data_IF_359897451000
#
_entry.id   IF_359897451000
#
_cell.length_a   1.000
_cell.length_b   1.000
_cell.length_c   1.000
_cell.angle_alpha   90.00
_cell.angle_beta   90.00
_cell.angle_gamma   90.00
#
_symmetry.space_group_name_H-M   'P 1'
#
loop_
_entity.id
_entity.type
_entity.pdbx_description
1 polymer ?
#
# COMPACT_ATOMS: atom_id res chain seq x y z
N UNK A 1 78.63 2.36 -28.09
CA UNK A 1 78.24 0.94 -27.85
C UNK A 1 77.89 0.50 -26.49
N UNK A 2 76.72 0.43 -25.88
CA UNK A 2 76.88 0.18 -24.99
C UNK A 2 75.25 1.26 -23.91
N UNK A 3 74.16 1.08 -24.49
CA UNK A 3 72.99 1.44 -23.74
C UNK A 3 72.64 0.44 -22.26
N UNK A 4 72.54 1.77 -21.19
CA UNK A 4 72.07 1.01 -19.80
C UNK A 4 70.80 1.35 -19.40
N UNK A 5 70.20 0.43 -19.58
CA UNK A 5 68.04 1.11 -19.08
C UNK A 5 68.21 1.16 -17.25
N UNK A 6 67.73 2.32 -16.86
CA UNK A 6 67.37 2.76 -15.93
C UNK A 6 65.94 2.75 -15.14
N UNK A 7 65.94 1.70 -14.48
CA UNK A 7 64.24 1.12 -14.75
C UNK A 7 64.25 2.28 -13.24
N UNK A 8 62.76 3.06 -13.33
CA UNK A 8 62.09 3.79 -12.77
C UNK A 8 61.18 3.07 -11.88
N UNK A 9 61.38 2.94 -10.46
CA UNK A 9 60.49 2.27 -9.44
C UNK A 9 59.58 3.25 -8.66
N UNK A 10 58.06 3.00 -9.16
CA UNK A 10 56.90 3.70 -9.13
C UNK A 10 56.06 3.15 -7.87
N UNK A 11 56.39 3.72 -6.78
CA UNK A 11 56.04 3.33 -5.42
C UNK A 11 54.56 3.14 -5.12
N UNK A 12 52.97 2.62 -5.54
CA UNK A 12 51.56 2.46 -5.12
C UNK A 12 51.81 2.96 -3.92
N UNK A 13 51.12 4.01 -3.22
CA UNK A 13 50.45 4.58 -2.36
C UNK A 13 49.44 3.41 -2.80
N UNK A 14 49.25 2.41 -1.22
CA UNK A 14 47.78 2.08 -1.38
C UNK A 14 46.88 3.46 0.25
N UNK A 15 46.04 3.53 -0.82
CA UNK A 15 44.94 4.25 0.07
C UNK A 15 43.90 3.14 0.72
N UNK A 16 44.53 2.66 2.07
CA UNK A 16 43.33 2.04 2.56
C UNK A 16 41.86 2.84 3.09
N UNK A 17 40.47 2.61 1.97
CA UNK A 17 39.43 3.05 2.29
C UNK A 17 38.90 2.19 3.36
N UNK A 18 38.78 2.49 4.43
CA UNK A 18 37.95 2.03 5.30
C UNK A 18 36.68 1.95 4.73
N UNK A 19 36.01 0.62 4.40
CA UNK A 19 34.86 0.17 4.44
C UNK A 19 33.95 0.30 5.47
N UNK A 20 32.97 1.11 5.35
CA UNK A 20 32.01 1.51 5.97
C UNK A 20 31.54 -0.21 6.27
N UNK A 21 31.03 -0.77 7.77
CA UNK A 21 30.07 -2.27 7.41
C UNK A 21 28.70 -2.19 7.45
N UNK A 22 28.39 -1.12 6.71
CA UNK A 22 26.79 -1.13 6.86
C UNK A 22 26.00 -0.90 5.28
N UNK A 23 27.14 -0.82 4.23
CA UNK A 23 26.13 -0.80 2.84
C UNK A 23 26.21 -2.57 1.93
N UNK A 24 24.87 -2.67 2.14
CA UNK A 24 24.43 -3.89 1.27
C UNK A 24 24.79 -2.97 -0.42
N UNK A 25 25.52 -3.63 -0.69
CA UNK A 25 25.67 -2.93 -2.10
C UNK A 25 24.17 -3.47 -3.46
N UNK A 26 23.01 -2.31 -3.68
CA UNK A 26 22.41 -2.44 -4.15
C UNK A 26 22.14 -3.31 -5.61
N UNK A 27 23.14 -2.96 -5.89
CA UNK A 27 23.67 -3.98 -7.01
C UNK A 27 24.02 -5.36 -7.05
N UNK A 28 24.24 -5.88 -6.28
CA UNK A 28 24.44 -7.08 -6.35
C UNK A 28 23.82 -8.17 -5.16
N UNK A 29 22.67 -7.49 -5.13
CA UNK A 29 21.17 -8.43 -4.22
C UNK A 29 19.77 -8.42 -5.08
N UNK A 30 20.47 -9.38 -6.43
CA UNK A 30 19.23 -9.60 -6.65
C UNK A 30 18.95 -11.61 -5.76
N UNK A 31 18.09 -11.13 -4.71
CA UNK A 31 17.51 -12.24 -4.23
C UNK A 31 16.60 -12.93 -4.98
N UNK A 32 16.25 -13.98 -5.12
CA UNK A 32 15.10 -14.55 -5.76
C UNK A 32 14.13 -13.59 -6.52
N UNK A 33 14.19 -12.87 -7.27
CA UNK A 33 12.53 -12.51 -7.62
C UNK A 33 11.84 -13.40 -7.56
N UNK A 34 10.96 -14.07 -6.46
CA UNK A 34 9.99 -15.07 -6.44
C UNK A 34 9.36 -15.21 -7.66
N UNK A 35 9.19 -15.54 -8.87
CA UNK A 35 8.38 -15.39 -10.04
C UNK A 35 7.26 -15.48 -8.94
N UNK A 36 6.43 -14.15 -9.16
CA UNK A 36 5.05 -14.03 -8.56
C UNK A 36 4.69 -15.25 -10.36
N UNK A 37 4.67 -16.14 -10.84
CA UNK A 37 4.49 -16.94 -11.84
C UNK A 37 3.03 -16.49 -12.30
N UNK A 38 3.55 -15.45 -13.85
CA UNK A 38 2.62 -14.19 -13.63
C UNK A 38 1.18 -15.30 -14.34
N UNK A 39 -0.04 -15.30 -13.20
CA UNK A 39 -1.20 -15.97 -13.92
C UNK A 39 -1.65 -17.01 -12.74
N UNK A 40 -1.12 -16.61 -11.32
CA UNK A 40 -1.68 -17.54 -10.19
C UNK A 40 -1.69 -16.74 -9.33
N UNK A 41 -3.02 -17.23 -8.74
CA UNK A 41 -3.68 -16.53 -7.62
C UNK A 41 -3.42 -17.05 -6.28
N UNK A 42 -2.05 -16.83 -5.75
CA UNK A 42 -1.37 -17.49 -4.61
C UNK A 42 -1.84 -16.87 -3.39
N UNK A 43 -2.10 -17.94 -1.99
CA UNK A 43 -2.52 -17.42 -0.61
C UNK A 43 -0.96 -17.00 0.17
N UNK A 44 -0.99 -16.19 0.71
CA UNK A 44 0.54 -16.03 1.48
C UNK A 44 1.38 -15.37 0.56
N UNK A 45 1.22 -14.75 -0.97
CA UNK A 45 1.96 -13.98 -1.78
C UNK A 45 1.59 -12.19 -1.37
N UNK A 46 2.88 -11.64 -1.30
CA UNK A 46 3.21 -10.59 -1.83
C UNK A 46 2.84 -9.47 -3.30
N UNK A 47 1.84 -9.02 -3.75
CA UNK A 47 2.25 -7.99 -5.10
C UNK A 47 2.51 -7.10 -4.87
N UNK A 48 3.50 -6.84 -5.71
CA UNK A 48 4.44 -5.31 -5.53
C UNK A 48 4.18 -4.79 -7.22
N UNK A 49 3.50 -3.45 -7.03
CA UNK A 49 3.17 -2.29 -8.16
C UNK A 49 4.06 -1.47 -8.37
N UNK A 50 4.72 -1.41 -9.10
CA UNK A 50 4.21 -1.74 -10.72
C UNK A 50 4.71 -3.38 -11.49
N UNK A 51 5.49 -3.63 -10.91
CA UNK A 51 6.59 -5.01 -11.43
C UNK A 51 5.39 -5.98 -11.53
N UNK A 52 4.44 -6.41 -10.68
CA UNK A 52 3.48 -7.88 -10.88
C UNK A 52 2.44 -7.49 -11.82
N UNK A 53 2.08 -6.03 -12.02
CA UNK A 53 0.88 -5.60 -13.19
C UNK A 53 -0.39 -6.57 -12.53
N UNK A 54 -1.54 -6.24 -13.08
CA UNK A 54 -3.04 -6.89 -13.01
C UNK A 54 -3.13 -8.52 -12.70
N UNK A 55 -2.46 -9.10 -12.75
CA UNK A 55 -2.13 -10.40 -12.92
C UNK A 55 -3.19 -11.28 -11.26
N UNK A 56 -2.71 -10.88 -10.54
CA UNK A 56 -3.62 -11.16 -9.56
C UNK A 56 -4.64 -11.24 -9.11
N UNK A 57 -5.20 -10.11 -10.02
CA UNK A 57 -6.14 -9.59 -9.47
C UNK A 57 -7.26 -10.47 -10.71
N UNK A 58 -6.84 -10.62 -11.74
CA UNK A 58 -7.59 -11.01 -12.99
C UNK A 58 -8.09 -12.54 -12.68
N UNK A 59 -6.94 -13.35 -11.78
CA UNK A 59 -7.00 -14.39 -11.14
C UNK A 59 -7.69 -15.20 -9.93
N UNK A 60 -7.45 -13.68 -9.40
CA UNK A 60 -9.02 -13.91 -8.40
C UNK A 60 -10.26 -13.84 -8.98
N UNK A 61 -10.66 -12.93 -10.29
CA UNK A 61 -11.59 -12.78 -10.37
C UNK A 61 -11.95 -14.33 -11.54
N UNK A 62 -10.90 -14.59 -11.99
CA UNK A 62 -11.15 -16.11 -13.31
C UNK A 62 -11.18 -17.48 -11.76
N UNK A 63 -11.12 -17.63 -11.11
CA UNK A 63 -10.78 -18.29 -9.39
C UNK A 63 -12.46 -18.55 -9.11
N UNK A 64 -12.68 -17.16 -8.87
CA UNK A 64 -14.22 -17.04 -8.38
C UNK A 64 -15.51 -18.16 -9.09
N UNK A 65 -16.07 -18.54 -8.24
CA UNK A 65 -17.30 -19.76 -8.43
C UNK A 65 -18.36 -19.92 -7.73
N UNK A 66 -18.76 -18.32 -6.54
CA UNK A 66 -19.90 -17.89 -6.01
C UNK A 66 -19.90 -16.18 -5.77
N UNK A 67 -19.08 -15.84 -5.76
CA UNK A 67 -18.88 -14.40 -5.30
C UNK A 67 -17.71 -13.51 -5.33
N UNK A 68 -17.80 -12.27 -5.74
CA UNK A 68 -16.76 -11.47 -5.49
C UNK A 68 -17.42 -9.80 -4.98
N UNK A 69 -16.75 -9.58 -3.74
CA UNK A 69 -17.01 -8.44 -3.30
C UNK A 69 -15.93 -7.82 -3.04
N UNK A 70 -15.80 -6.27 -3.82
CA UNK A 70 -14.73 -5.33 -3.86
C UNK A 70 -15.34 -4.07 -2.84
N UNK A 71 -14.47 -3.88 -2.16
CA UNK A 71 -14.42 -2.32 -1.46
C UNK A 71 -13.33 -1.40 -2.45
N UNK A 72 -13.51 -0.26 -2.17
CA UNK A 72 -12.30 0.17 -3.32
C UNK A 72 -12.12 1.59 -3.57
N UNK A 73 -11.06 2.19 -4.07
CA UNK A 73 -11.45 4.21 -4.16
C UNK A 73 -11.70 4.41 -5.06
N UNK A 74 -11.21 3.12 -5.97
CA UNK A 74 -11.06 3.86 -7.73
C UNK A 74 -11.00 2.31 -8.71
N UNK A 75 -12.35 2.13 -9.34
CA UNK A 75 -12.31 0.97 -10.22
C UNK A 75 -12.19 1.00 -12.00
N UNK A 76 -11.47 1.63 -12.33
CA UNK A 76 -11.50 2.23 -13.71
C UNK A 76 -10.34 1.08 -14.66
N UNK A 77 -9.87 0.39 -14.59
CA UNK A 77 -8.89 -0.39 -15.21
C UNK A 77 -9.59 -1.04 -16.14
N UNK A 78 -9.48 -0.97 -17.60
CA UNK A 78 -10.21 -1.62 -18.44
C UNK A 78 -10.17 -2.81 -18.68
N UNK A 79 -9.07 -3.85 -18.51
CA UNK A 79 -8.80 -5.08 -18.42
C UNK A 79 -9.37 -5.92 -16.81
N UNK A 80 -9.28 -5.35 -16.01
CA UNK A 80 -10.04 -5.50 -14.42
C UNK A 80 -11.72 -5.26 -14.93
N UNK A 81 -12.49 -4.32 -15.29
CA UNK A 81 -13.59 -4.33 -15.61
C UNK A 81 -14.15 -5.17 -16.28
N UNK A 82 -13.47 -5.72 -17.56
CA UNK A 82 -13.87 -6.51 -18.46
C UNK A 82 -13.95 -8.05 -17.81
N UNK A 83 -12.85 -8.13 -16.91
CA UNK A 83 -12.86 -9.95 -15.93
C UNK A 83 -13.37 -9.73 -15.40
N UNK A 84 -14.45 -8.58 -14.18
CA UNK A 84 -15.47 -8.49 -13.30
C UNK A 84 -16.53 -8.86 -14.66
N UNK A 85 -17.15 -7.91 -15.67
CA UNK A 85 -18.31 -8.63 -16.97
C UNK A 85 -18.28 -10.11 -16.93
N UNK A 86 -16.84 -10.60 -17.46
CA UNK A 86 -16.93 -12.52 -17.89
C UNK A 86 -16.93 -12.78 -16.09
N UNK A 87 -17.01 -12.57 -15.54
CA UNK A 87 -17.35 -13.02 -13.47
C UNK A 87 -18.81 -13.15 -13.38
N UNK A 88 -19.65 -12.45 -13.54
CA UNK A 88 -20.40 -11.64 -14.22
C UNK A 88 -21.38 -12.55 -14.90
N UNK A 89 -20.85 -13.21 -16.05
CA UNK A 89 -21.61 -13.66 -17.36
C UNK A 89 -21.44 -15.04 -17.07
N UNK A 90 -20.53 -15.32 -16.20
CA UNK A 90 -20.58 -16.58 -16.06
C UNK A 90 -21.12 -16.99 -14.70
N UNK A 91 -22.15 -15.76 -14.03
CA UNK A 91 -23.29 -16.32 -13.22
C UNK A 91 -22.43 -15.98 -11.49
N UNK A 92 -21.20 -15.53 -11.75
CA UNK A 92 -20.77 -15.16 -10.14
C UNK A 92 -21.59 -13.80 -10.14
N UNK A 93 -21.87 -14.02 -8.61
CA UNK A 93 -22.24 -12.59 -7.90
C UNK A 93 -21.26 -11.35 -7.41
N UNK A 94 -21.45 -10.37 -7.83
CA UNK A 94 -20.46 -9.31 -7.50
C UNK A 94 -21.32 -8.17 -7.20
N UNK A 95 -20.22 -7.80 -5.74
CA UNK A 95 -20.55 -6.73 -5.21
C UNK A 95 -19.66 -5.69 -5.01
N UNK A 96 -19.79 -4.57 -5.15
CA UNK A 96 -18.75 -3.58 -5.27
C UNK A 96 -19.19 -2.05 -4.43
N UNK A 97 -18.41 -1.85 -3.98
CA UNK A 97 -18.67 -0.38 -3.07
C UNK A 97 -17.49 0.26 -3.57
N UNK A 98 -17.60 1.43 -4.01
CA UNK A 98 -16.48 2.32 -4.55
C UNK A 98 -16.69 3.82 -3.70
N UNK A 99 -15.52 4.46 -3.15
CA UNK A 99 -15.46 5.97 -2.89
C UNK A 99 -16.49 6.74 -3.40
N UNK A 100 -17.66 7.29 -2.74
CA UNK A 100 -18.41 8.36 -3.18
C UNK A 100 -17.93 9.05 -3.57
N UNK A 101 -17.35 10.52 -3.48
CA UNK A 101 -16.03 11.07 -3.39
C UNK A 101 -15.62 11.08 -4.86
N UNK A 102 -14.57 9.94 -4.84
CA UNK A 102 -14.22 9.92 -5.82
C UNK A 102 -14.95 9.84 -7.22
N UNK A 103 -16.11 8.77 -7.12
CA UNK A 103 -17.02 8.27 -8.09
C UNK A 103 -17.65 9.73 -8.56
N UNK A 104 -18.40 10.08 -7.27
CA UNK A 104 -19.14 11.78 -8.06
C UNK A 104 -18.00 12.51 -8.87
N UNK A 105 -16.91 12.60 -9.01
CA UNK A 105 -16.05 13.31 -9.15
C UNK A 105 -15.25 12.65 -10.97
N UNK A 106 -15.59 11.72 -11.13
CA UNK A 106 -14.97 10.80 -12.32
C UNK A 106 -16.32 10.07 -13.13
N UNK A 107 -16.31 11.19 -14.10
CA UNK A 107 -17.41 10.42 -14.93
C UNK A 107 -17.18 9.28 -15.71
N UNK A 108 -16.07 9.31 -16.34
CA UNK A 108 -15.31 7.75 -16.92
C UNK A 108 -15.32 6.72 -16.08
N UNK A 109 -15.36 6.75 -14.99
CA UNK A 109 -15.64 5.75 -13.94
C UNK A 109 -17.03 5.28 -13.86
N UNK A 110 -17.88 6.38 -13.77
CA UNK A 110 -19.18 6.13 -13.74
C UNK A 110 -20.12 5.24 -15.09
N UNK A 111 -20.09 5.70 -16.38
CA UNK A 111 -20.24 5.40 -17.20
C UNK A 111 -19.78 3.39 -17.30
N UNK A 112 -18.08 3.76 -17.02
CA UNK A 112 -18.05 2.27 -17.11
C UNK A 112 -18.07 1.24 -15.95
N UNK A 113 -18.52 1.59 -14.97
CA UNK A 113 -19.23 0.98 -13.30
C UNK A 113 -20.61 0.55 -14.10
N UNK A 114 -21.48 1.55 -14.39
CA UNK A 114 -22.88 1.25 -15.24
C UNK A 114 -22.40 0.05 -16.43
N UNK A 115 -21.56 0.11 -17.09
CA UNK A 115 -21.87 -0.83 -18.22
C UNK A 115 -21.40 -1.86 -17.71
N UNK A 116 -20.18 -2.02 -16.61
CA UNK A 116 -19.74 -3.55 -16.90
C UNK A 116 -20.19 -4.08 -15.46
N UNK A 117 -20.59 -3.80 -14.59
CA UNK A 117 -20.82 -3.94 -12.74
C UNK A 117 -22.17 -3.91 -12.55
N UNK A 118 -23.26 -3.25 -13.08
CA UNK A 118 -24.38 -2.58 -12.52
C UNK A 118 -25.63 -3.48 -13.81
N UNK A 119 -25.43 -4.58 -13.81
CA UNK A 119 -26.37 -5.54 -14.71
C UNK A 119 -27.03 -6.96 -13.72
N UNK A 120 -27.81 -7.67 -14.27
CA UNK A 120 -27.97 -8.98 -13.23
C UNK A 120 -26.90 -9.50 -12.96
N UNK A 121 -26.29 -10.14 -11.36
CA UNK A 121 -25.68 -10.70 -11.06
C UNK A 121 -24.54 -9.41 -10.62
N UNK A 122 -24.35 -8.17 -10.84
CA UNK A 122 -23.76 -7.35 -10.38
C UNK A 122 -24.23 -6.15 -9.71
N UNK A 123 -23.92 -5.66 -8.43
CA UNK A 123 -24.04 -4.77 -7.51
C UNK A 123 -23.36 -3.88 -7.20
N UNK A 124 -23.52 -2.68 -7.90
CA UNK A 124 -22.69 -1.42 -7.62
C UNK A 124 -23.19 -0.72 -6.32
N UNK A 125 -22.30 0.29 -5.41
CA UNK A 125 -22.68 0.94 -4.46
C UNK A 125 -21.43 1.90 -4.23
N UNK A 126 -21.97 2.97 -3.62
CA UNK A 126 -21.04 4.04 -3.32
C UNK A 126 -21.11 4.12 -1.49
N UNK A 127 -19.80 4.51 -1.04
CA UNK A 127 -19.69 4.30 0.44
C UNK A 127 -20.45 5.39 0.96
N UNK A 128 -20.91 5.56 2.67
CA UNK A 128 -21.58 6.25 3.17
C UNK A 128 -20.99 7.64 2.71
N UNK A 129 -21.50 8.78 3.24
CA UNK A 129 -20.91 10.18 3.10
C UNK A 129 -20.16 10.76 4.59
N UNK A 130 -20.68 9.54 5.57
CA UNK A 130 -19.96 9.58 6.92
C UNK A 130 -18.34 9.45 6.54
N UNK A 131 -18.08 8.77 5.98
CA UNK A 131 -16.65 8.82 5.90
C UNK A 131 -16.09 9.60 4.67
N UNK A 132 -15.22 10.97 4.89
CA UNK A 132 -14.67 11.87 4.03
C UNK A 132 -14.61 10.70 2.38
N UNK A 133 -13.53 9.41 3.06
CA UNK A 133 -12.79 9.05 1.67
C UNK A 133 -13.13 7.18 2.44
N UNK A 134 -13.62 6.75 1.16
CA UNK A 134 -13.50 4.85 1.92
C UNK A 134 -12.87 4.68 0.96
N UNK A 135 -11.16 3.90 1.56
CA UNK A 135 -10.19 3.79 0.49
C UNK A 135 -9.64 2.12 1.38
N UNK A 136 -10.73 1.28 1.66
CA UNK A 136 -10.44 0.15 1.88
C UNK A 136 -9.29 -1.04 0.83
N UNK A 137 -9.22 -0.69 0.06
CA UNK A 137 -9.09 -1.75 -1.00
C UNK A 137 -8.84 -3.28 -0.99
N UNK A 138 -9.82 -3.62 -0.62
CA UNK A 138 -10.46 -5.63 0.01
C UNK A 138 -10.88 -5.92 -1.56
N UNK A 139 -10.22 -7.00 -1.71
CA UNK A 139 -11.29 -8.11 -2.39
C UNK A 139 -11.10 -9.19 -1.73
N UNK A 140 -12.66 -9.30 -1.67
CA UNK A 140 -13.20 -11.05 -0.89
C UNK A 140 -13.35 -11.46 -1.90
N UNK A 141 -13.19 -12.97 -2.11
CA UNK A 141 -13.34 -14.13 -3.26
C UNK A 141 -14.01 -15.18 -2.41
N UNK A 142 -15.11 -15.90 -2.66
CA UNK A 142 -16.07 -16.97 -2.40
C UNK A 142 -15.75 -17.22 -0.59
N UNK A 143 -15.98 -16.29 0.01
CA UNK A 143 -15.33 -16.26 1.89
C UNK A 143 -13.95 -17.08 2.03
N UNK A 144 -13.33 -17.13 0.83
CA UNK A 144 -12.19 -18.20 0.79
C UNK A 144 -10.61 -17.72 0.69
N UNK A 145 -10.71 -16.47 0.03
CA UNK A 145 -9.49 -15.62 -0.48
C UNK A 145 -10.16 -14.37 -0.32
N UNK A 146 -8.95 -13.41 0.38
CA UNK A 146 -8.57 -12.45 0.09
C UNK A 146 -7.44 -11.58 -0.36
N UNK A 147 -7.85 -10.13 -0.94
CA UNK A 147 -6.51 -9.62 -1.70
C UNK A 147 -6.68 -8.25 -1.28
N UNK A 148 -5.82 -7.94 0.31
CA UNK A 148 -6.12 -6.64 0.42
C UNK A 148 -4.67 -6.07 0.81
N UNK A 149 -4.80 -4.26 0.40
CA UNK A 149 -3.30 -3.61 0.47
C UNK A 149 -3.27 -2.28 0.07
N UNK A 150 -2.99 -1.57 -0.65
CA UNK A 150 -2.67 -0.07 -0.69
C UNK A 150 -2.87 0.28 -2.04
N UNK A 151 -3.06 -0.52 -3.30
CA UNK A 151 -3.10 -0.17 -4.26
C UNK A 151 -5.39 -0.11 -4.95
N UNK A 152 -5.15 0.91 -5.85
CA UNK A 152 -6.37 1.26 -6.26
C UNK A 152 -6.02 0.23 -7.97
N UNK A 153 -7.80 -0.38 -8.55
CA UNK A 153 -8.13 -0.83 -9.50
C UNK A 153 -7.85 0.20 -10.89
N UNK A 154 -6.65 1.09 -11.19
CA UNK A 154 -6.65 2.11 -12.14
C UNK A 154 -5.73 1.84 -12.81
N UNK A 155 -5.38 2.07 -14.09
CA UNK A 155 -4.06 2.20 -14.96
C UNK A 155 -3.25 2.52 -14.58
N UNK A 156 -3.40 3.63 -14.08
CA UNK A 156 -1.96 4.33 -13.29
C UNK A 156 -1.37 3.63 -12.21
N UNK A 157 -1.94 2.75 -11.52
CA UNK A 157 -1.45 2.53 -10.16
C UNK A 157 -1.09 1.10 -10.79
N UNK A 158 -1.58 0.49 -11.98
CA UNK A 158 -0.26 -0.90 -12.57
C UNK A 158 0.66 -0.10 -13.30
N UNK A 159 1.00 0.70 -13.39
CA UNK A 159 2.04 1.19 -14.51
C UNK A 159 3.03 2.31 -13.71
N UNK A 160 2.49 3.16 -12.80
CA UNK A 160 3.38 4.31 -12.57
C UNK A 160 3.85 3.79 -10.86
N UNK A 161 2.91 3.52 -10.12
CA UNK A 161 2.56 3.42 -8.50
C UNK A 161 3.16 2.44 -7.88
N UNK A 162 4.05 2.55 -7.00
CA UNK A 162 4.57 1.61 -5.62
C UNK A 162 3.39 1.33 -4.92
N UNK A 163 2.73 0.43 -5.00
CA UNK A 163 1.77 -0.47 -4.09
C UNK A 163 2.04 -1.49 -3.91
N UNK A 164 1.43 -2.34 -2.77
CA UNK A 164 1.91 -3.28 -2.52
C UNK A 164 -0.06 -3.79 -2.20
N UNK A 165 0.09 -5.59 -2.06
CA UNK A 165 -1.29 -6.44 -1.78
C UNK A 165 -0.57 -7.30 -0.82
N UNK A 166 -1.34 -7.56 -0.61
CA UNK A 166 -1.28 -9.13 0.39
C UNK A 166 -2.17 -10.16 -0.02
N UNK A 167 -2.07 -11.47 -0.41
CA UNK A 167 -3.17 -12.45 -0.74
C UNK A 167 -3.16 -13.73 0.42
N UNK A 168 -4.28 -13.68 0.70
CA UNK A 168 -4.60 -14.72 2.07
C UNK A 168 -5.80 -15.70 1.71
N UNK A 169 -5.66 -16.34 2.49
CA UNK A 169 -6.64 -17.39 2.87
C UNK A 169 -7.20 -17.49 4.18
N UNK A 170 -6.39 -16.93 4.91
CA UNK A 170 -6.51 -16.88 6.22
C UNK A 170 -7.75 -16.34 7.09
N UNK A 171 -8.66 -17.92 7.45
CA UNK A 171 -10.28 -17.70 7.58
C UNK A 171 -10.43 -16.58 8.89
N UNK A 172 -9.68 -16.13 9.92
CA UNK A 172 -10.03 -15.25 10.65
C UNK A 172 -9.84 -13.79 10.02
N UNK A 173 -8.57 -13.37 9.03
CA UNK A 173 -8.58 -12.23 8.32
C UNK A 173 -9.91 -12.15 7.52
N UNK A 174 -10.11 -12.91 6.79
CA UNK A 174 -11.38 -13.10 5.88
C UNK A 174 -12.40 -13.16 6.48
N UNK A 175 -12.77 -13.75 7.49
CA UNK A 175 -14.36 -13.33 8.70
C UNK A 175 -14.33 -11.93 8.80
N UNK A 176 -13.21 -11.26 9.63
CA UNK A 176 -13.13 -9.88 9.54
C UNK A 176 -13.60 -9.09 8.58
N UNK A 177 -12.67 -9.37 7.79
CA UNK A 177 -12.79 -8.32 6.33
C UNK A 177 -14.25 -8.78 6.03
N UNK A 178 -14.66 -10.14 5.99
CA UNK A 178 -16.21 -10.09 5.06
C UNK A 178 -17.58 -9.43 5.52
N UNK A 179 -17.11 -9.63 7.69
CA UNK A 179 -18.03 -8.97 8.81
C UNK A 179 -17.85 -6.83 8.36
N UNK A 180 -16.67 -6.70 8.04
CA UNK A 180 -16.46 -5.11 7.35
C UNK A 180 -17.11 -4.47 6.52
N UNK A 181 -17.00 -5.44 5.14
CA UNK A 181 -17.55 -5.27 3.75
C UNK A 181 -19.30 -5.71 4.36
N UNK A 182 -20.14 -6.04 4.75
CA UNK A 182 -21.10 -6.52 4.91
C UNK A 182 -21.67 -5.09 5.91
N UNK A 183 -21.01 -4.89 6.82
CA UNK A 183 -21.26 -3.44 7.58
C UNK A 183 -21.27 -2.52 6.72
N UNK A 184 -20.31 -2.21 5.77
CA UNK A 184 -20.40 -0.94 4.94
C UNK A 184 -21.25 -1.26 3.83
N UNK A 185 -21.71 -2.35 3.29
CA UNK A 185 -22.66 -2.36 2.40
C UNK A 185 -23.82 -2.15 2.70
N UNK A 186 -24.30 -2.67 3.77
CA UNK A 186 -25.53 -2.28 4.77
C UNK A 186 -25.89 -1.19 4.53
N UNK A 187 -24.60 -0.36 5.10
CA UNK A 187 -24.78 1.38 5.41
C UNK A 187 -24.39 2.08 3.87
N UNK A 188 -23.70 1.48 3.04
CA UNK A 188 -23.73 2.19 1.81
C UNK A 188 -24.90 2.38 0.68
N UNK A 189 -24.93 2.98 -0.11
CA UNK A 189 -26.23 2.71 -1.15
C UNK A 189 -25.50 2.84 -2.81
N UNK A 190 -27.25 2.81 -3.67
CA UNK A 190 -26.93 2.28 -4.93
C UNK A 190 -26.19 4.14 -5.81
N UNK A 191 -25.75 4.40 -6.41
CA UNK A 191 -24.70 5.98 -7.01
C UNK A 191 -26.08 6.89 -6.57
N UNK A 192 -27.11 6.66 -6.72
CA UNK A 192 -28.19 7.81 -6.83
C UNK A 192 -29.26 7.67 -5.68
N UNK A 193 -28.87 6.70 -4.89
CA UNK A 193 -30.22 6.62 -3.73
C UNK A 193 -29.66 7.13 -2.29
N UNK A 194 -30.62 7.25 -1.67
CA UNK A 194 -30.58 7.48 -0.17
C UNK A 194 -29.60 7.02 0.65
N UNK A 195 -28.99 7.42 1.24
CA UNK A 195 -27.98 6.99 2.71
C UNK A 195 -28.78 6.31 3.41
N UNK A 196 -28.34 5.19 3.96
CA UNK A 196 -28.89 4.29 5.25
C UNK A 196 -28.37 5.46 6.26
N UNK A 197 -29.09 5.60 7.67
CA UNK A 197 -28.91 6.14 8.49
C UNK A 197 -27.60 5.38 8.69
N UNK A 198 -25.91 6.02 9.23
CA UNK A 198 -24.91 5.12 9.55
C UNK A 198 -25.69 4.57 11.38
N UNK A 199 -25.47 3.45 11.34
CA UNK A 199 -25.43 2.78 12.91
C UNK A 199 -24.74 1.36 12.91
N UNK A 200 -23.69 1.09 12.76
CA UNK A 200 -22.51 -0.22 12.40
C UNK A 200 -23.18 -1.07 13.47
N UNK A 201 -23.40 -1.92 13.28
CA UNK A 201 -23.45 -3.32 14.68
C UNK A 201 -21.40 -3.21 14.93
N UNK A 202 -21.40 -2.70 16.18
CA UNK A 202 -19.80 -3.03 16.47
C UNK A 202 -19.72 -4.60 16.21
N UNK A 203 -17.90 -4.57 15.11
CA UNK A 203 -17.53 -5.46 14.99
C UNK A 203 -16.31 -5.71 15.89
N UNK A 204 -16.01 -6.76 16.41
CA UNK A 204 -15.37 -7.24 17.30
C UNK A 204 -14.22 -7.56 15.96
N UNK A 205 -12.73 -7.15 16.13
CA UNK A 205 -11.71 -6.99 14.90
C UNK A 205 -10.79 -8.02 15.92
N UNK A 206 -9.99 -8.66 15.08
CA UNK A 206 -9.04 -9.67 15.74
C UNK A 206 -7.71 -8.73 15.62
N UNK A 207 -6.68 -8.47 16.67
CA UNK A 207 -5.99 -7.87 17.12
C UNK A 207 -5.10 -7.43 16.01
N UNK A 208 -4.82 -8.25 14.53
CA UNK A 208 -4.05 -8.29 13.71
C UNK A 208 -4.55 -7.25 12.29
N UNK A 209 -5.90 -6.80 12.97
CA UNK A 209 -6.39 -6.01 11.52
C UNK A 209 -6.73 -4.70 12.48
N UNK A 210 -6.42 -3.70 11.44
CA UNK A 210 -6.31 -2.46 11.38
C UNK A 210 -7.54 -1.74 10.77
N UNK A 211 -8.22 -1.29 11.26
CA UNK A 211 -9.17 -0.70 10.63
C UNK A 211 -9.64 0.99 10.87
N UNK A 212 -9.35 1.85 10.51
CA UNK A 212 -9.78 3.16 10.90
C UNK A 212 -11.22 3.50 10.05
N UNK A 213 -12.18 4.66 11.00
CA UNK A 213 -11.42 5.24 12.44
C UNK A 213 -11.65 4.65 13.83
N UNK A 214 -11.73 3.04 13.63
CA UNK A 214 -12.11 2.51 14.55
C UNK A 214 -10.68 2.39 15.37
N UNK A 215 -9.86 1.62 14.90
CA UNK A 215 -8.57 1.35 16.22
C UNK A 215 -7.45 1.97 15.41
N UNK A 216 -6.97 2.65 14.31
CA UNK A 216 -5.82 2.66 13.43
C UNK A 216 -4.94 3.50 14.19
N UNK A 217 -5.41 4.48 14.73
CA UNK A 217 -4.46 5.64 15.34
C UNK A 217 -3.82 5.03 16.55
N UNK A 218 -4.14 4.34 17.48
CA UNK A 218 -3.93 3.67 18.69
C UNK A 218 -2.97 2.45 18.29
N UNK A 219 -3.49 1.68 17.63
CA UNK A 219 -2.46 0.38 16.85
C UNK A 219 -1.44 0.99 16.12
N UNK A 220 -1.26 1.83 15.50
CA UNK A 220 0.20 2.29 14.54
C UNK A 220 0.82 3.14 15.69
N UNK A 221 0.35 3.60 16.48
CA UNK A 221 1.15 4.38 17.77
C UNK A 221 1.63 3.09 18.59
N UNK A 222 0.69 2.27 18.75
CA UNK A 222 1.47 1.09 19.62
C UNK A 222 2.67 -0.01 18.94
N UNK A 223 2.63 0.18 17.15
CA UNK A 223 3.26 -0.15 16.49
C UNK A 223 5.04 0.67 16.23
N UNK A 224 4.59 1.65 16.20
CA UNK A 224 5.79 2.52 16.54
C UNK A 224 6.53 2.51 17.45
N UNK A 225 5.91 2.76 18.79
CA UNK A 225 6.06 2.24 19.95
C UNK A 225 7.27 1.31 20.27
N UNK A 226 6.24 0.04 19.56
CA UNK A 226 7.26 -1.46 20.35
C UNK A 226 8.14 -1.69 19.36
N UNK A 227 8.98 -0.51 18.38
CA UNK A 227 10.33 -0.74 17.55
C UNK A 227 11.17 -0.65 18.38
N UNK A 228 12.40 -1.80 18.44
CA UNK A 228 13.41 -1.88 19.24
C UNK A 228 14.60 -1.65 18.23
N UNK A 229 14.93 -1.46 17.23
CA UNK A 229 16.16 -1.37 16.17
C UNK A 229 15.88 -0.80 14.85
N UNK A 230 15.13 -1.40 14.10
CA UNK A 230 14.59 -0.68 13.02
C UNK A 230 13.43 -0.46 12.81
N UNK A 231 13.16 0.86 11.83
CA UNK A 231 11.82 0.96 11.72
C UNK A 231 11.64 1.50 10.34
N UNK A 232 11.22 1.09 9.54
CA UNK A 232 11.02 0.96 7.96
C UNK A 232 9.64 1.90 7.36
N UNK A 233 9.57 2.91 7.15
CA UNK A 233 8.02 3.30 6.47
C UNK A 233 7.91 3.97 4.98
N UNK A 234 6.79 3.62 4.58
CA UNK A 234 6.35 4.28 3.37
C UNK A 234 5.16 4.38 3.61
N UNK A 235 4.77 5.94 3.65
CA UNK A 235 3.33 6.54 3.74
C UNK A 235 3.11 7.61 2.46
N UNK A 236 2.12 7.32 1.65
CA UNK A 236 1.98 8.34 0.68
C UNK A 236 1.56 10.11 1.28
N UNK A 237 1.08 9.87 2.29
CA UNK A 237 0.11 10.94 3.28
C UNK A 237 0.63 11.10 4.41
N UNK A 238 1.42 12.42 4.69
CA UNK A 238 1.86 12.61 6.38
C UNK A 238 1.04 13.84 7.11
N UNK A 239 1.47 14.06 8.17
CA UNK A 239 0.92 15.31 9.04
C UNK A 239 0.06 14.98 10.11
N UNK A 240 0.48 13.90 10.64
CA UNK A 240 -0.78 13.37 11.77
C UNK A 240 0.19 13.22 13.18
N UNK A 241 -0.19 14.71 13.88
CA UNK A 241 1.05 14.85 14.77
C UNK A 241 1.17 14.00 16.11
N UNK A 242 0.55 13.05 16.33
CA UNK A 242 0.56 11.75 17.22
C UNK A 242 1.99 10.90 16.34
N UNK A 243 1.31 10.40 15.70
CA UNK A 243 2.44 9.69 14.57
C UNK A 243 4.10 9.87 14.09
N UNK A 244 3.74 10.86 13.90
CA UNK A 244 5.07 11.96 13.67
C UNK A 244 6.04 11.83 14.96
N UNK A 245 5.50 12.55 16.03
CA UNK A 245 5.64 12.63 17.20
C UNK A 245 6.34 11.07 17.76
N UNK A 246 5.75 10.11 17.70
CA UNK A 246 6.33 8.86 17.79
C UNK A 246 7.01 7.97 17.17
N UNK A 247 6.97 8.84 15.23
CA UNK A 247 8.44 8.78 14.88
C UNK A 247 9.61 8.94 15.32
N UNK A 248 9.86 10.56 15.76
CA UNK A 248 10.96 11.18 16.50
C UNK A 248 11.38 10.41 17.56
N UNK A 249 10.00 9.79 18.83
CA UNK A 249 10.17 9.27 19.81
C UNK A 249 10.96 8.00 19.77
N UNK A 250 10.92 7.73 18.62
CA UNK A 250 11.95 6.00 18.41
C UNK A 250 12.94 6.60 17.87
N UNK A 251 13.05 7.88 17.14
CA UNK A 251 14.72 8.13 16.81
C UNK A 251 15.55 8.29 18.43
N UNK A 252 14.62 9.17 18.74
CA UNK A 252 15.48 9.11 20.34
C UNK A 252 16.02 7.90 21.41
N UNK A 253 15.03 7.24 21.20
CA UNK A 253 15.23 5.82 21.78
C UNK A 253 16.33 4.80 20.98
N UNK A 254 17.02 5.45 20.13
CA UNK A 254 18.00 4.62 18.92
C UNK A 254 17.38 3.80 18.22
N UNK A 255 16.24 3.50 17.88
CA UNK A 255 15.62 3.15 16.41
C UNK A 255 16.50 4.06 15.88
N UNK A 256 16.54 3.01 14.46
CA UNK A 256 16.96 3.48 13.24
C UNK A 256 15.45 4.03 12.39
N UNK A 257 15.34 4.86 11.95
CA UNK A 257 13.80 5.12 11.02
C UNK A 257 14.09 5.78 9.94
N UNK A 258 13.68 5.12 8.86
CA UNK A 258 13.88 5.95 7.72
C UNK A 258 12.30 5.66 7.17
N UNK A 259 12.03 6.52 5.87
CA UNK A 259 10.81 7.11 5.58
C UNK A 259 11.35 7.27 3.84
N UNK A 260 10.21 6.39 3.30
CA UNK A 260 9.90 6.85 1.88
C UNK A 260 8.57 7.37 1.86
N UNK A 261 8.36 8.79 1.26
CA UNK A 261 6.78 9.48 0.71
C UNK A 261 7.32 10.31 -0.70
N UNK A 262 6.25 10.48 -1.02
CA UNK A 262 6.08 10.84 -2.12
C UNK A 262 6.75 13.12 -2.03
N UNK A 263 7.41 13.79 -2.66
CA UNK A 263 7.29 14.78 -2.12
C UNK A 263 6.37 15.92 -2.38
N UNK A 264 5.69 15.26 -3.38
CA UNK A 264 4.38 16.26 -4.32
C UNK A 264 3.54 15.01 -3.86
N UNK A 265 2.03 15.60 -3.67
CA UNK A 265 1.34 14.67 -3.25
C UNK A 265 0.29 14.32 -4.77
N UNK A 266 -0.28 13.67 -5.43
CA UNK A 266 -0.60 13.36 -6.63
C UNK A 266 -2.57 14.01 -6.10
N UNK A 267 -3.32 15.12 -6.64
CA UNK A 267 -4.01 15.41 -6.20
C UNK A 267 -4.71 16.17 -4.94
N UNK A 268 -3.40 16.21 -4.17
CA UNK A 268 -3.48 17.41 -2.78
C UNK A 268 -3.90 18.93 -2.89
N UNK A 269 -4.79 19.01 -1.95
CA UNK A 269 -4.91 20.55 -2.13
C UNK A 269 -3.60 21.36 -1.74
N UNK A 270 -3.61 22.53 -2.40
CA UNK A 270 -2.67 23.69 -2.26
C UNK A 270 -2.23 23.47 -0.28
N UNK A 271 -3.39 23.60 0.65
CA UNK A 271 -2.98 23.58 1.87
C UNK A 271 -2.36 21.52 2.60
N UNK A 272 -2.72 20.97 2.11
CA UNK A 272 -2.49 19.38 2.40
C UNK A 272 -0.96 19.41 1.68
N UNK A 273 -0.55 19.47 0.55
CA UNK A 273 1.16 20.02 0.31
C UNK A 273 1.85 20.42 0.92
N UNK A 274 0.88 21.86 1.40
CA UNK A 274 2.31 22.54 2.84
C UNK A 274 2.45 21.37 3.60
N UNK A 275 1.20 20.83 4.11
CA UNK A 275 1.32 19.90 5.47
C UNK A 275 2.23 18.42 4.95
N UNK A 276 2.12 18.21 4.03
CA UNK A 276 3.28 17.32 3.54
C UNK A 276 4.70 17.56 3.47
N UNK A 277 4.97 18.89 3.11
CA UNK A 277 6.51 19.15 2.90
C UNK A 277 6.90 19.43 4.78
N UNK A 278 5.82 19.94 5.57
CA UNK A 278 6.20 20.44 6.82
C UNK A 278 6.34 19.20 7.68
N UNK A 279 5.76 17.92 7.21
CA UNK A 279 6.19 16.86 8.13
C UNK A 279 7.20 16.83 7.41
N UNK A 280 7.73 16.33 5.97
CA UNK A 280 8.95 15.63 5.93
C UNK A 280 10.27 16.59 6.36
N UNK A 281 10.18 18.01 6.62
CA UNK A 281 10.96 18.59 6.74
C UNK A 281 11.06 18.39 8.48
N UNK A 282 10.15 18.32 9.30
CA UNK A 282 9.94 17.84 10.36
C UNK A 282 10.71 16.69 11.20
N UNK A 283 10.27 15.36 10.30
CA UNK A 283 10.76 14.19 10.56
C UNK A 283 12.10 13.83 9.95
N UNK A 284 12.97 14.94 9.20
CA UNK A 284 14.15 15.34 9.09
C UNK A 284 14.83 15.94 9.92
N UNK A 285 14.10 17.03 10.22
CA UNK A 285 14.95 17.44 11.44
C UNK A 285 15.04 16.47 12.89
N UNK A 286 14.00 15.57 13.16
CA UNK A 286 13.86 15.22 14.03
C UNK A 286 14.76 13.61 14.25
N UNK A 287 15.83 13.65 12.98
CA UNK A 287 16.56 12.23 12.81
C UNK A 287 16.18 11.60 12.16
N UNK A 288 15.17 11.62 11.65
CA UNK A 288 14.35 10.20 10.44
C UNK A 288 15.20 10.21 9.18
N UNK A 289 15.75 9.48 8.45
CA UNK A 289 16.15 9.11 7.15
C UNK A 289 15.07 9.30 6.34
N UNK A 290 15.03 10.07 5.76
CA UNK A 290 13.96 10.53 4.75
C UNK A 290 14.39 10.99 3.53
N UNK A 291 13.77 10.40 2.65
CA UNK A 291 13.66 9.96 1.01
C UNK A 291 12.46 10.21 0.46
N UNK A 292 12.51 10.67 -0.57
CA UNK A 292 11.53 10.86 -1.71
C UNK A 292 11.22 10.67 -3.20
N UNK A 293 10.04 10.17 -3.22
CA UNK A 293 9.79 10.36 -4.89
C UNK A 293 9.61 11.43 -5.48
N UNK A 294 9.98 11.75 -6.55
CA UNK A 294 9.72 12.56 -7.11
C UNK A 294 9.09 13.09 -8.64
N UNK A 295 8.63 13.02 -9.19
CA UNK A 295 8.01 13.54 -10.85
C UNK A 295 9.43 13.49 -11.91
N UNK A 296 9.35 13.22 -13.20
CA UNK A 296 8.22 12.45 -13.78
C UNK A 296 7.89 10.59 -12.79
N UNK A 297 7.12 10.48 -12.50
CA UNK A 297 6.80 8.88 -12.60
C UNK A 297 6.39 8.16 -13.41
N UNK A 298 7.42 6.68 -13.20
CA UNK A 298 7.87 5.78 -14.48
C UNK A 298 7.73 4.48 -13.28
N UNK A 299 7.51 3.36 -14.13
CA UNK A 299 8.05 2.26 -13.43
C UNK A 299 9.18 2.21 -12.80
N UNK A 300 10.37 2.92 -13.51
CA UNK A 300 11.83 2.58 -12.92
C UNK A 300 11.36 3.45 -11.53
N UNK A 301 10.60 4.93 -11.69
CA UNK A 301 10.82 5.76 -10.63
C UNK A 301 9.39 6.07 -10.32
N UNK A 302 8.76 5.12 -9.22
CA UNK A 302 6.92 4.87 -8.85
C UNK A 302 6.91 6.00 -8.11
N UNK A 303 6.06 6.53 -8.23
CA UNK A 303 5.05 7.34 -7.34
C UNK A 303 4.40 6.57 -6.11
N UNK A 304 5.52 6.86 -4.85
CA UNK A 304 5.56 6.15 -3.65
C UNK A 304 4.44 6.28 -2.82
N UNK A 305 3.07 5.28 -3.69
CA UNK A 305 1.37 5.52 -3.06
C UNK A 305 0.82 4.78 -1.79
N UNK A 306 2.18 3.59 -1.92
CA UNK A 306 1.87 2.05 -0.69
C UNK A 306 2.04 2.74 0.76
N UNK A 307 1.50 1.86 1.51
CA UNK A 307 1.28 2.43 3.31
C UNK A 307 1.51 1.36 3.92
N UNK A 308 3.07 1.15 3.84
CA UNK A 308 3.61 -0.04 4.79
C UNK A 308 4.44 0.39 5.91
N UNK A 309 4.89 -0.41 6.61
CA UNK A 309 6.01 -0.42 7.78
C UNK A 309 6.64 -1.33 8.21
N UNK A 310 7.74 -1.52 8.71
CA UNK A 310 8.30 -3.05 9.03
C UNK A 310 9.37 -2.79 10.30
N UNK A 311 8.78 -3.47 10.99
CA UNK A 311 9.55 -2.98 12.38
C UNK A 311 10.79 -4.25 12.67
N UNK A 312 11.94 -3.60 12.98
CA UNK A 312 12.80 -4.65 13.53
C UNK A 312 12.93 -5.99 12.54
N UNK A 313 12.37 -5.83 11.39
CA UNK A 313 12.48 -7.01 10.17
C UNK A 313 11.64 -8.56 10.81
N UNK A 314 10.75 -8.04 12.13
CA UNK A 314 9.79 -8.94 12.39
C UNK A 314 8.20 -9.18 12.34
N UNK A 315 7.73 -7.67 11.81
CA UNK A 315 6.31 -7.85 11.42
C UNK A 315 6.31 -6.34 11.10
N UNK A 316 5.37 -6.42 10.21
CA UNK A 316 5.10 -5.59 9.27
C UNK A 316 3.48 -5.04 9.10
N UNK A 317 3.06 -3.65 8.94
CA UNK A 317 1.70 -2.73 8.37
C UNK A 317 1.65 -2.82 7.05
N UNK A 318 0.87 -3.53 6.67
CA UNK A 318 0.34 -3.51 4.92
C UNK A 318 -1.10 -2.85 5.04
N UNK A 319 -1.22 -2.11 4.58
CA UNK A 319 -2.43 -1.63 4.05
C UNK A 319 -2.94 -0.19 3.68
N UNK A 320 -4.21 0.23 3.49
CA UNK A 320 -4.18 1.74 2.44
C UNK A 320 -4.02 2.94 3.67
N UNK A 321 -3.86 2.80 5.17
CA UNK A 321 -4.12 3.62 5.94
C UNK A 321 -2.87 4.37 6.13
N UNK A 322 -2.69 6.10 5.69
CA UNK A 322 -1.28 6.87 5.92
C UNK A 322 -1.32 7.35 7.11
N UNK A 323 0.16 7.71 7.33
CA UNK A 323 -0.03 8.46 8.30
C UNK A 323 -0.41 9.87 9.02
N UNK A 324 -1.18 10.10 7.76
CA UNK A 324 -2.23 10.98 8.02
C UNK A 324 -3.19 11.38 9.12
N UNK A 325 -4.05 12.56 8.89
CA UNK A 325 -5.38 12.61 10.48
C UNK A 325 -6.10 12.26 9.18
N UNK A 326 -6.40 12.12 8.32
CA UNK A 326 -7.64 11.63 7.62
C UNK A 326 -7.67 10.28 7.91
N UNK A 327 -6.66 9.75 7.15
CA UNK A 327 -6.41 8.34 7.10
C UNK A 327 -6.76 7.07 8.33
N UNK A 328 -6.38 7.87 8.75
CA UNK A 328 -6.11 7.19 10.67
C UNK A 328 -7.51 7.52 11.47
N UNK A 329 -8.06 8.77 11.39
CA UNK A 329 -9.15 8.91 12.16
C UNK A 329 -10.41 9.61 11.58
N UNK A 330 -10.72 9.84 10.52
CA UNK A 330 -11.29 9.98 9.46
C UNK A 330 -12.12 9.05 8.47
N UNK A 331 -11.22 8.68 7.56
CA UNK A 331 -11.68 7.82 6.47
C UNK A 331 -11.81 6.06 6.91
N UNK A 332 -12.62 5.68 5.96
CA UNK A 332 -12.48 4.50 6.13
C UNK A 332 -11.48 3.34 5.41
N UNK A 333 -10.88 3.31 5.87
CA UNK A 333 -9.15 2.43 5.31
C UNK A 333 -9.27 1.20 6.41
N UNK A 334 -7.97 0.07 6.01
CA UNK A 334 -7.84 -1.28 6.28
C UNK A 334 -6.76 -1.12 5.79
N UNK A 335 -5.83 -2.33 7.10
CA UNK A 335 -4.91 -3.09 6.81
C UNK A 335 -4.44 -4.28 7.82
N UNK A 336 -4.06 -5.55 7.60
CA UNK A 336 -3.50 -5.93 8.37
C UNK A 336 -1.98 -5.87 9.46
N UNK A 337 -1.53 -6.31 10.00
CA UNK A 337 -0.26 -6.25 10.76
C UNK A 337 -0.17 -7.88 9.82
N UNK A 338 1.35 -8.22 9.58
CA UNK A 338 1.92 -9.14 9.48
C UNK A 338 3.17 -10.06 9.61
N UNK A 339 2.89 -11.09 10.71
CA UNK A 339 3.90 -11.70 11.21
C UNK A 339 4.63 -13.15 10.23
N UNK A 340 4.00 -13.43 9.41
CA UNK A 340 4.90 -14.23 8.73
C UNK A 340 5.98 -13.70 8.29
N UNK A 341 7.27 -14.27 8.45
CA UNK A 341 8.66 -14.24 8.19
C UNK A 341 8.91 -14.34 6.60
N UNK A 342 8.28 -14.40 5.93
CA UNK A 342 8.56 -14.54 4.06
C UNK A 342 8.02 -13.30 4.15
N UNK A 343 6.89 -12.98 4.28
CA UNK A 343 6.15 -11.58 3.60
C UNK A 343 7.22 -10.51 4.26
N UNK A 344 7.49 -10.55 5.54
CA UNK A 344 8.35 -9.31 6.22
C UNK A 344 9.47 -9.25 5.59
N UNK A 345 10.24 -10.29 5.54
CA UNK A 345 11.80 -10.51 4.69
C UNK A 345 11.65 -9.48 3.30
N UNK A 346 10.00 -10.12 2.24
CA UNK A 346 10.20 -9.32 1.24
C UNK A 346 9.81 -7.97 1.39
N UNK A 347 8.85 -7.41 1.89
CA UNK A 347 8.54 -6.20 2.33
C UNK A 347 9.86 -5.40 2.60
N UNK A 348 10.58 -5.87 3.26
CA UNK A 348 12.09 -5.38 3.83
C UNK A 348 12.54 -5.49 2.66
N UNK A 349 12.78 -6.23 2.01
CA UNK A 349 13.77 -5.80 0.48
C UNK A 349 13.41 -4.91 -0.28
N UNK A 350 12.08 -4.99 -0.50
CA UNK A 350 11.44 -3.93 -1.42
C UNK A 350 11.91 -3.16 -1.33
N UNK A 351 11.70 -2.01 0.14
CA UNK A 351 11.61 -0.98 0.73
C UNK A 351 13.41 -0.89 0.21
N UNK A 352 14.44 -1.84 0.76
CA UNK A 352 15.74 -1.94 0.67
C UNK A 352 15.69 -1.32 -0.90
N UNK A 353 14.98 -1.80 -1.78
CA UNK A 353 15.21 -1.27 -3.32
C UNK A 353 15.10 -0.13 -3.50
N UNK A 354 13.87 0.14 -3.10
CA UNK A 354 13.07 1.59 -2.89
C UNK A 354 13.95 2.62 -2.47
N UNK A 355 14.37 1.99 -1.53
CA UNK A 355 14.75 3.02 -0.51
C UNK A 355 16.16 4.02 -0.96
N UNK A 356 17.25 3.04 -2.13
CA UNK A 356 18.23 3.25 -2.26
C UNK A 356 18.69 3.59 -3.71
N UNK A 357 17.61 2.55 -4.67
CA UNK A 357 16.92 2.90 -6.02
C UNK A 357 16.30 3.74 -6.31
N UNK A 358 14.85 3.76 -5.89
CA UNK A 358 13.67 4.39 -6.57
C UNK A 358 13.64 5.44 -5.96
N UNK A 359 14.33 6.11 -4.93
CA UNK A 359 13.72 6.81 -4.16
C UNK A 359 15.42 8.06 -4.36
N UNK A 360 14.89 9.14 -3.29
CA UNK A 360 16.11 9.79 -3.29
C UNK A 360 16.05 10.96 -1.90
N UNK A 361 17.43 10.89 -1.05
CA UNK A 361 17.68 11.85 0.12
C UNK A 361 16.53 13.02 -0.28
N UNK A 362 15.79 13.05 0.77
CA UNK A 362 15.21 14.54 1.21
C UNK A 362 15.94 15.81 1.50
#
# INVERSE_FOLDING_TARGET
>A
MNTAFVGCLLASLALSAHADPGGADATKWRGPSSPVHAGQFYPGSLVIQPEDGRGVYLDAFAAARREIRIEICVLEDPQILQSLKQAIDRGIRVRVIVDNGKYSTIPAEQANLDTYVTRPGGKLHVSNPIFPRSFPKVILVDERYAVVGSACLDSTTFAQYRDYAYVTDEPGIIDDLSRLFENDWLHSAGPHGPFPTYNPTPVVLRPDLIVAPVNAAAKLVAFIQNARRTLDVTSELLGNPTLESELASAVARGVRVRLIAPEMVNGATASGQELQVDSLRALAAAGVRVNVTRPPETAQTPYMHARTAVADGRRAYLGSISLSPDGTTYNREVGPFLYDRHLVDELQTQFEIDFHAKSQPY
#
